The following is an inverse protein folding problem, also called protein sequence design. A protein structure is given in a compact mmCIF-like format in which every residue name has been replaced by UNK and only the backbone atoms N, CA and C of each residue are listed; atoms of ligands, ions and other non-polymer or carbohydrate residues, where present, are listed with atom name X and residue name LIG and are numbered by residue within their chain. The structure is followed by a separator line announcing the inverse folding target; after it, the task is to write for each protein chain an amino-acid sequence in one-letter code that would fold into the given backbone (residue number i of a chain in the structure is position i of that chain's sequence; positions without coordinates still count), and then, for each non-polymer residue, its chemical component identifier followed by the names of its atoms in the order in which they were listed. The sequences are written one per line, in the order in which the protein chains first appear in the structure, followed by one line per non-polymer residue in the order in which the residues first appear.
data_IF_739084752011
#
_entry.id   IF_739084752011
#
_cell.length_a   1.000
_cell.length_b   1.000
_cell.length_c   1.000
_cell.angle_alpha   90.00
_cell.angle_beta   90.00
_cell.angle_gamma   90.00
#
_symmetry.space_group_name_H-M   'P 1'
#
loop_
_entity.id
_entity.type
_entity.pdbx_description
1 polymer ?
#
# COMPACT_ATOMS: atom_id res chain seq x y z
N UNK A 1 0.93 20.11 -33.13
CA UNK A 1 0.50 20.67 -31.92
C UNK A 1 -0.74 20.86 -32.29
N UNK A 2 -1.59 20.05 -32.10
CA UNK A 2 -3.17 20.74 -32.33
C UNK A 2 -3.73 21.00 -31.14
N UNK A 3 -4.39 22.41 -31.63
CA UNK A 3 -5.03 23.59 -30.69
C UNK A 3 -5.99 22.34 -29.87
N UNK A 4 -5.68 22.46 -28.04
CA UNK A 4 -6.50 21.98 -27.61
C UNK A 4 -8.00 23.00 -27.59
N UNK A 5 -9.08 23.01 -28.47
CA UNK A 5 -10.32 23.63 -27.98
C UNK A 5 -10.36 22.91 -26.92
N UNK A 6 -10.14 24.29 -26.32
CA UNK A 6 -11.49 24.07 -25.13
C UNK A 6 -13.01 23.86 -24.99
N UNK A 7 -13.37 22.70 -25.12
CA UNK A 7 -14.49 22.09 -25.11
C UNK A 7 -14.79 22.38 -23.80
N UNK A 8 -15.95 23.33 -23.45
CA UNK A 8 -17.15 23.18 -22.33
C UNK A 8 -17.19 21.78 -22.16
N UNK A 9 -16.70 21.11 -20.90
CA UNK A 9 -17.71 19.85 -20.56
C UNK A 9 -18.40 20.02 -20.02
N UNK A 10 -19.54 19.51 -20.23
CA UNK A 10 -20.61 19.46 -19.52
C UNK A 10 -20.65 18.18 -18.42
N UNK A 11 -20.51 18.61 -17.33
CA UNK A 11 -20.14 17.73 -16.13
C UNK A 11 -21.77 17.00 -15.57
N UNK A 12 -22.60 17.32 -15.79
CA UNK A 12 -23.52 16.41 -16.19
C UNK A 12 -23.60 15.45 -17.05
N UNK A 13 -23.36 16.09 -18.09
CA UNK A 13 -22.97 14.49 -19.42
C UNK A 13 -22.29 13.57 -18.35
N UNK A 14 -21.10 13.68 -18.15
CA UNK A 14 -19.85 13.03 -17.53
C UNK A 14 -20.19 12.13 -16.28
N UNK A 15 -21.11 12.75 -15.38
CA UNK A 15 -21.48 12.39 -14.31
C UNK A 15 -22.57 11.20 -14.37
N UNK A 16 -23.54 11.35 -15.36
CA UNK A 16 -24.35 10.43 -15.93
C UNK A 16 -23.85 8.79 -16.65
N UNK A 17 -23.10 9.86 -17.54
CA UNK A 17 -21.70 8.39 -17.66
C UNK A 17 -21.38 7.72 -16.84
N UNK A 18 -20.33 8.11 -15.83
CA UNK A 18 -20.58 7.84 -14.71
C UNK A 18 -21.06 6.90 -13.97
N UNK A 19 -22.46 6.81 -13.49
CA UNK A 19 -23.61 6.39 -13.06
C UNK A 19 -23.64 4.77 -13.81
N UNK A 20 -23.70 5.21 -15.29
CA UNK A 20 -24.08 4.28 -16.45
C UNK A 20 -22.87 3.25 -16.46
N UNK A 21 -21.74 3.57 -16.16
CA UNK A 21 -20.69 2.83 -16.49
C UNK A 21 -20.52 1.72 -16.65
N UNK A 22 -21.11 0.77 -15.90
CA UNK A 22 -21.41 -0.66 -15.83
C UNK A 22 -22.27 -1.09 -16.88
N UNK A 23 -23.57 -0.35 -17.21
CA UNK A 23 -24.12 -0.26 -18.64
C UNK A 23 -23.68 -0.23 -19.75
N UNK A 24 -22.56 0.71 -20.00
CA UNK A 24 -21.92 0.74 -21.18
C UNK A 24 -20.71 0.02 -21.31
N UNK A 25 -20.39 -0.55 -20.46
CA UNK A 25 -19.25 -1.30 -20.46
C UNK A 25 -19.45 -2.57 -19.62
N UNK A 26 -20.57 -3.29 -20.01
CA UNK A 26 -20.96 -4.68 -19.13
C UNK A 26 -19.77 -5.70 -19.26
N UNK A 27 -19.66 -6.13 -20.27
CA UNK A 27 -17.95 -7.18 -20.66
C UNK A 27 -17.22 -6.62 -19.10
N UNK A 28 -17.01 -5.40 -18.73
CA UNK A 28 -15.66 -5.14 -17.80
C UNK A 28 -16.40 -5.75 -16.49
N UNK A 29 -17.67 -5.56 -16.30
CA UNK A 29 -18.07 -6.03 -14.76
C UNK A 29 -18.65 -7.20 -14.93
N UNK A 30 -18.66 -8.13 -15.86
CA UNK A 30 -19.45 -9.71 -15.95
C UNK A 30 -18.18 -10.90 -15.13
N UNK A 31 -16.97 -10.31 -15.37
CA UNK A 31 -16.36 -11.25 -13.86
C UNK A 31 -16.54 -10.89 -12.89
N UNK A 32 -16.91 -10.04 -12.80
CA UNK A 32 -17.28 -9.75 -11.02
C UNK A 32 -18.61 -10.72 -10.23
N UNK A 33 -18.20 -10.33 -9.18
CA UNK A 33 -19.39 -10.85 -8.20
C UNK A 33 -20.21 -9.50 -8.00
N UNK A 34 -21.71 -10.09 -8.10
CA UNK A 34 -22.88 -9.49 -7.59
C UNK A 34 -22.18 -8.21 -6.70
N UNK A 35 -22.07 -8.57 -5.41
CA UNK A 35 -21.43 -8.28 -3.83
C UNK A 35 -20.49 -6.83 -4.30
N UNK A 36 -19.25 -7.30 -5.68
CA UNK A 36 -18.16 -6.49 -6.07
C UNK A 36 -18.75 -5.32 -6.74
N UNK A 37 -19.39 -5.71 -7.83
CA UNK A 37 -20.57 -4.98 -8.80
C UNK A 37 -21.24 -3.71 -7.97
N UNK A 38 -21.81 -4.16 -6.83
CA UNK A 38 -22.80 -3.15 -5.83
C UNK A 38 -21.86 -2.22 -5.47
N UNK A 39 -20.94 -2.70 -4.71
CA UNK A 39 -19.37 -2.02 -4.04
C UNK A 39 -18.87 -1.08 -5.37
N UNK A 40 -18.88 -1.29 -6.20
CA UNK A 40 -18.36 -0.45 -7.66
C UNK A 40 -19.61 0.66 -7.74
N UNK A 41 -20.52 0.49 -8.01
CA UNK A 41 -21.76 1.58 -8.06
C UNK A 41 -22.14 2.43 -6.90
N UNK A 42 -21.51 2.20 -6.02
CA UNK A 42 -21.67 3.22 -4.82
C UNK A 42 -20.38 4.32 -4.98
N UNK A 43 -18.84 3.44 -5.55
CA UNK A 43 -17.81 4.20 -5.48
C UNK A 43 -18.30 5.52 -6.91
N UNK A 44 -19.27 4.75 -7.96
CA UNK A 44 -19.43 5.64 -9.01
C UNK A 44 -20.44 6.69 -8.73
N UNK A 45 -21.14 6.39 -7.94
CA UNK A 45 -22.20 7.53 -7.45
C UNK A 45 -21.68 8.50 -6.49
N UNK A 46 -20.96 8.43 -6.16
CA UNK A 46 -19.97 8.88 -5.11
C UNK A 46 -19.59 10.30 -6.20
N UNK A 47 -18.65 9.19 -7.14
CA UNK A 47 -17.46 9.95 -8.51
C UNK A 47 -19.07 11.16 -8.79
N UNK A 48 -20.01 10.70 -9.26
CA UNK A 48 -20.53 11.04 -10.04
C UNK A 48 -21.57 12.47 -9.68
N UNK A 49 -21.83 12.57 -8.39
CA UNK A 49 -22.56 13.74 -7.25
C UNK A 49 -21.59 14.63 -7.05
N UNK A 50 -20.03 14.17 -7.04
CA UNK A 50 -18.65 14.71 -6.98
C UNK A 50 -18.75 15.73 -8.14
N UNK A 51 -19.14 15.25 -9.32
CA UNK A 51 -18.59 15.75 -11.44
C UNK A 51 -20.06 16.94 -10.98
N UNK A 52 -21.40 16.44 -10.49
CA UNK A 52 -22.08 17.22 -10.40
C UNK A 52 -22.46 18.64 -9.27
N UNK A 53 -21.90 18.10 -8.07
CA UNK A 53 -21.23 19.32 -6.83
C UNK A 53 -20.19 20.33 -7.59
N UNK A 54 -19.28 19.78 -9.09
CA UNK A 54 -18.22 20.26 -8.95
C UNK A 54 -17.30 20.50 -8.21
N UNK A 55 -17.29 19.55 -6.93
CA UNK A 55 -16.20 18.98 -5.92
C UNK A 55 -15.93 17.89 -5.39
N UNK A 56 -14.67 17.55 -5.98
CA UNK A 56 -14.28 15.95 -5.12
C UNK A 56 -13.36 16.14 -4.21
N UNK A 57 -13.81 15.62 -3.36
CA UNK A 57 -12.28 15.73 -2.33
C UNK A 57 -11.39 14.22 -2.43
N UNK A 58 -10.22 15.43 -2.38
CA UNK A 58 -8.85 14.57 -2.96
C UNK A 58 -8.78 12.97 -2.17
N UNK A 59 -8.98 13.14 -0.87
CA UNK A 59 -8.76 12.32 0.12
C UNK A 59 -9.23 10.84 -0.72
N UNK A 60 -10.36 11.03 -1.75
CA UNK A 60 -11.16 9.95 -2.54
C UNK A 60 -10.92 9.90 -3.50
N UNK A 61 -9.53 10.71 -4.15
CA UNK A 61 -9.03 9.91 -5.54
C UNK A 61 -8.04 9.05 -5.89
N UNK A 62 -7.82 8.42 -4.62
CA UNK A 62 -7.10 6.76 -4.48
C UNK A 62 -8.39 5.75 -4.41
N UNK A 63 -9.25 6.07 -3.98
CA UNK A 63 -10.02 5.03 -4.32
C UNK A 63 -10.66 5.18 -5.34
N UNK A 64 -11.17 6.09 -6.56
CA UNK A 64 -10.91 5.86 -7.87
C UNK A 64 -10.47 5.45 -8.47
N UNK A 65 -9.37 5.77 -7.98
CA UNK A 65 -8.06 4.63 -9.05
C UNK A 65 -7.94 3.64 -8.63
N UNK A 66 -7.93 3.08 -7.46
CA UNK A 66 -8.13 1.55 -7.41
C UNK A 66 -9.55 1.24 -7.59
N UNK A 67 -10.41 1.80 -7.37
CA UNK A 67 -11.73 0.79 -7.83
C UNK A 67 -11.48 0.73 -9.76
N UNK A 68 -11.50 1.52 -10.82
CA UNK A 68 -10.93 1.65 -11.64
C UNK A 68 -9.65 0.60 -12.33
N UNK A 69 -8.76 0.63 -11.74
CA UNK A 69 -7.62 -0.58 -11.60
C UNK A 69 -7.93 -1.79 -11.18
N UNK A 70 -8.93 -2.00 -10.29
CA UNK A 70 -9.84 -3.33 -10.10
C UNK A 70 -10.68 -3.78 -10.89
N UNK A 71 -11.34 -2.97 -11.91
CA UNK A 71 -11.99 -3.26 -12.71
C UNK A 71 -11.59 -3.82 -13.76
N UNK A 72 -10.36 -3.10 -14.27
CA UNK A 72 -9.61 -3.89 -15.50
C UNK A 72 -8.90 -5.00 -14.64
N UNK A 73 -8.36 -4.74 -14.05
CA UNK A 73 -7.78 -6.13 -13.35
C UNK A 73 -8.48 -7.32 -13.90
N UNK A 74 -9.60 -7.27 -12.60
CA UNK A 74 -10.58 -8.59 -13.09
C UNK A 74 -11.02 -9.06 -14.40
N UNK A 75 -11.23 -7.84 -15.27
CA UNK A 75 -11.91 -7.93 -16.58
C UNK A 75 -10.46 -8.80 -17.60
N UNK A 76 -9.48 -8.14 -17.12
CA UNK A 76 -8.05 -9.07 -17.55
C UNK A 76 -7.93 -10.36 -17.06
N UNK A 77 -8.51 -10.48 -15.64
CA UNK A 77 -7.58 -12.21 -15.11
C UNK A 77 -8.89 -12.92 -15.60
N UNK A 78 -10.10 -12.27 -16.05
CA UNK A 78 -11.42 -13.54 -17.06
C UNK A 78 -10.67 -13.20 -18.29
N UNK A 79 -10.42 -12.65 -18.63
CA UNK A 79 -10.24 -12.16 -20.33
C UNK A 79 -9.69 -13.45 -21.04
N UNK A 80 -8.99 -13.40 -21.94
CA UNK A 80 -8.65 -14.43 -23.21
C UNK A 80 -7.18 -15.31 -22.31
N UNK A 81 -7.56 -16.23 -21.33
CA UNK A 81 -6.67 -17.14 -20.74
C UNK A 81 -6.08 -18.54 -21.93
N UNK A 82 -7.02 -18.19 -22.97
CA UNK A 82 -6.70 -19.34 -24.25
C UNK A 82 -5.00 -19.78 -24.32
N UNK A 83 -4.98 -20.93 -24.46
CA UNK A 83 -3.49 -21.51 -24.37
C UNK A 83 -2.95 -20.65 -25.94
N UNK A 84 -3.51 -20.74 -26.75
CA UNK A 84 -3.01 -20.25 -28.03
C UNK A 84 -2.62 -18.90 -27.65
N UNK A 85 -2.93 -17.55 -27.62
CA UNK A 85 -2.60 -16.67 -27.09
C UNK A 85 -1.08 -16.65 -26.74
N UNK A 86 -0.76 -17.19 -25.48
CA UNK A 86 0.41 -16.99 -25.01
C UNK A 86 2.04 -17.52 -26.16
N UNK A 87 1.45 -18.50 -27.16
CA UNK A 87 2.04 -18.36 -28.18
C UNK A 87 2.60 -17.66 -29.45
N UNK A 88 1.45 -16.60 -29.50
CA UNK A 88 1.48 -15.79 -30.72
C UNK A 88 2.63 -14.77 -30.03
N UNK A 89 3.22 -14.37 -30.98
CA UNK A 89 4.36 -12.71 -30.47
C UNK A 89 3.45 -11.73 -30.42
N UNK A 90 2.60 -11.69 -31.70
CA UNK A 90 1.96 -10.28 -31.73
C UNK A 90 1.00 -9.86 -30.21
N UNK A 91 0.14 -11.34 -29.86
CA UNK A 91 -0.62 -11.55 -28.58
C UNK A 91 0.20 -11.25 -26.96
N UNK A 92 1.47 -11.16 -26.72
CA UNK A 92 2.96 -11.24 -26.27
C UNK A 92 2.75 -9.52 -25.87
N UNK A 93 3.07 -9.03 -27.11
CA UNK A 93 2.99 -7.70 -27.12
C UNK A 93 2.03 -6.52 -26.34
N UNK A 94 0.62 -7.60 -26.72
CA UNK A 94 -0.71 -6.99 -26.21
C UNK A 94 -0.99 -7.05 -25.01
N UNK A 95 -0.57 -8.20 -24.22
CA UNK A 95 -0.62 -9.06 -23.05
C UNK A 95 0.41 -8.15 -22.26
N UNK A 96 1.63 -7.82 -22.58
CA UNK A 96 2.66 -7.01 -21.64
C UNK A 96 2.21 -5.85 -21.95
N UNK A 97 1.33 -4.92 -23.34
CA UNK A 97 0.66 -3.93 -22.76
C UNK A 97 -0.47 -3.70 -21.86
N UNK A 98 -1.26 -4.62 -21.61
CA UNK A 98 -2.30 -4.39 -20.77
C UNK A 98 -1.62 -5.11 -19.34
N UNK A 99 -0.16 -5.74 -19.16
CA UNK A 99 0.59 -5.91 -18.15
C UNK A 99 1.06 -4.99 -17.56
N UNK A 100 1.82 -3.88 -18.26
CA UNK A 100 2.13 -2.69 -18.03
C UNK A 100 1.17 -1.77 -17.57
N UNK A 101 -0.05 -1.83 -18.23
CA UNK A 101 -1.18 -0.64 -17.33
C UNK A 101 -1.97 -0.82 -16.49
N UNK A 102 -1.29 -1.67 -15.18
CA UNK A 102 -1.72 -1.87 -13.85
C UNK A 102 -2.13 -0.33 -13.31
N UNK A 103 -2.14 1.22 -14.01
CA UNK A 103 -2.67 2.05 -13.40
C UNK A 103 -3.12 2.85 -14.27
N UNK A 104 -3.59 4.00 -13.45
CA UNK A 104 -4.56 5.56 -14.24
C UNK A 104 -3.74 5.67 -15.32
N UNK A 105 -2.29 5.79 -15.32
CA UNK A 105 -1.62 7.13 -16.01
C UNK A 105 -0.87 6.31 -17.23
N UNK A 106 -1.44 4.72 -17.49
CA UNK A 106 -0.76 4.49 -18.66
C UNK A 106 -1.93 4.55 -20.05
N UNK A 107 -2.72 4.84 -19.71
CA UNK A 107 -3.95 5.18 -20.94
C UNK A 107 -3.41 5.35 -22.74
N UNK A 108 -3.01 7.05 -22.33
CA UNK A 108 -1.71 7.31 -23.84
C UNK A 108 -1.33 6.53 -24.10
N UNK A 109 -0.28 5.54 -23.28
CA UNK A 109 0.70 4.61 -23.48
C UNK A 109 -0.15 3.11 -24.78
N UNK A 110 -1.20 2.83 -23.81
CA UNK A 110 -2.00 1.51 -24.25
C UNK A 110 -2.45 1.94 -25.48
N UNK A 111 -3.26 3.25 -25.78
CA UNK A 111 -3.64 3.84 -27.13
C UNK A 111 -2.86 3.96 -27.80
N UNK A 112 -1.33 4.28 -27.96
CA UNK A 112 -0.22 4.43 -28.93
C UNK A 112 -0.15 3.07 -29.36
N UNK A 113 0.04 2.06 -28.57
CA UNK A 113 0.17 0.66 -29.16
C UNK A 113 -0.71 0.01 -29.46
N UNK A 114 -1.94 -0.02 -29.34
CA UNK A 114 -3.29 -0.33 -30.20
C UNK A 114 -3.12 0.43 -31.24
N UNK A 115 -3.13 1.31 -31.45
CA UNK A 115 -2.64 2.26 -32.86
C UNK A 115 -1.86 1.98 -33.88
N UNK A 116 -0.61 1.41 -33.32
CA UNK A 116 0.47 0.88 -33.83
C UNK A 116 0.55 -0.68 -34.53
N UNK A 117 -0.57 -1.39 -33.24
CA UNK A 117 -0.93 -2.68 -33.70
C UNK A 117 -1.87 -2.53 -35.04
N UNK A 118 -2.87 -1.63 -34.19
CA UNK A 118 -4.33 -1.91 -35.55
C UNK A 118 -3.26 -1.19 -37.09
N UNK A 119 -2.26 -0.67 -37.32
CA UNK A 119 -1.66 0.08 -37.95
C UNK A 119 -0.90 -1.50 -38.95
N UNK A 120 -0.03 -1.74 -37.98
CA UNK A 120 0.72 -3.22 -38.40
C UNK A 120 0.00 -4.13 -38.83
N UNK A 121 -1.13 -4.18 -38.14
CA UNK A 121 -1.74 -5.61 -38.42
C UNK A 121 -3.15 -5.38 -38.84
N UNK A 122 -3.75 -4.61 -39.61
CA UNK A 122 -4.94 -4.52 -39.63
C UNK A 122 -6.34 -5.23 -40.13
N UNK A 123 -5.80 -6.52 -40.82
CA UNK A 123 -6.63 -8.06 -40.53
C UNK A 123 -7.05 -8.36 -39.02
N UNK A 124 -6.25 -8.47 -38.01
CA UNK A 124 -5.78 -8.82 -36.93
C UNK A 124 -6.48 -8.04 -35.84
N UNK A 125 -6.71 -6.74 -36.30
CA UNK A 125 -7.08 -5.80 -35.47
C UNK A 125 -8.52 -5.59 -35.20
N UNK A 126 -9.18 -6.62 -36.55
CA UNK A 126 -10.79 -6.90 -36.54
C UNK A 126 -11.46 -7.84 -36.36
N UNK A 127 -10.34 -8.83 -35.92
CA UNK A 127 -10.74 -10.36 -35.76
C UNK A 127 -11.22 -10.41 -33.79
N UNK A 128 -12.51 -10.90 -33.82
CA UNK A 128 -13.02 -10.81 -32.54
C UNK A 128 -12.60 -10.80 -31.30
N UNK A 129 -11.54 -11.93 -31.50
CA UNK A 129 -10.59 -11.99 -30.21
C UNK A 129 -9.43 -10.32 -29.80
N UNK A 130 -9.62 -9.66 -30.72
CA UNK A 130 -9.45 -8.31 -30.10
C UNK A 130 -9.93 -7.13 -29.39
N UNK A 131 -11.60 -7.21 -29.88
CA UNK A 131 -12.60 -6.91 -29.04
C UNK A 131 -12.51 -6.09 -27.57
N UNK A 132 -11.92 -7.05 -26.86
CA UNK A 132 -11.25 -7.12 -25.60
C UNK A 132 -10.62 -5.74 -24.87
N UNK A 133 -9.23 -5.50 -26.01
CA UNK A 133 -8.27 -4.46 -26.12
C UNK A 133 -9.18 -3.21 -26.16
N UNK A 134 -9.83 -3.32 -27.51
CA UNK A 134 -10.88 -2.14 -27.92
C UNK A 134 -11.87 -1.16 -26.60
N UNK A 135 -12.26 -2.60 -25.81
CA UNK A 135 -13.30 -1.86 -24.56
C UNK A 135 -12.16 -1.95 -23.56
N UNK A 136 -11.10 -1.95 -22.78
CA UNK A 136 -10.27 -1.50 -22.41
C UNK A 136 -9.79 -0.33 -22.52
N UNK A 137 -9.30 -0.29 -23.73
CA UNK A 137 -8.83 1.34 -24.02
C UNK A 137 -10.34 2.58 -23.76
N UNK A 138 -11.39 2.24 -24.60
CA UNK A 138 -12.47 2.85 -24.28
C UNK A 138 -12.49 3.00 -22.78
N UNK A 139 -12.79 2.05 -22.35
CA UNK A 139 -13.12 2.11 -20.64
C UNK A 139 -11.88 3.01 -20.53
N UNK A 140 -10.47 2.55 -20.60
CA UNK A 140 -9.78 3.43 -19.45
C UNK A 140 -9.59 4.83 -20.16
N UNK A 141 -9.71 5.25 -21.15
CA UNK A 141 -9.71 6.86 -21.75
C UNK A 141 -10.79 7.36 -21.35
N UNK A 142 -12.33 6.76 -21.07
CA UNK A 142 -13.60 7.11 -20.11
C UNK A 142 -12.61 7.94 -18.39
N UNK A 143 -11.95 6.84 -18.26
CA UNK A 143 -11.54 6.68 -16.76
C UNK A 143 -10.43 8.00 -16.56
N UNK A 144 -9.80 8.17 -17.73
CA UNK A 144 -8.77 9.09 -18.05
C UNK A 144 -8.98 10.50 -17.74
N UNK A 145 -10.36 10.61 -18.74
CA UNK A 145 -10.99 11.98 -18.80
C UNK A 145 -12.05 12.05 -17.45
N UNK A 146 -12.57 10.99 -16.36
CA UNK A 146 -13.09 11.36 -15.44
C UNK A 146 -12.19 11.45 -14.30
N UNK A 147 -11.00 10.90 -14.09
CA UNK A 147 -9.91 11.36 -12.82
C UNK A 147 -9.02 13.04 -13.62
N UNK A 148 -9.25 13.19 -15.07
CA UNK A 148 -8.59 14.50 -15.17
C UNK A 148 -9.25 15.43 -14.46
N UNK A 149 -10.91 15.29 -15.00
CA UNK A 149 -11.55 16.42 -14.71
C UNK A 149 -12.16 16.34 -12.85
N UNK A 150 -12.25 14.68 -12.33
CA UNK A 150 -11.70 15.01 -10.82
C UNK A 150 -10.97 15.61 -9.99
N UNK A 151 -9.98 15.53 -10.89
CA UNK A 151 -8.47 16.70 -10.15
C UNK A 151 -8.77 18.08 -10.47
N UNK A 152 -9.68 18.52 -11.19
CA UNK A 152 -9.65 19.95 -11.58
C UNK A 152 -10.54 20.54 -10.73
N UNK A 153 -11.50 19.27 -10.07
CA UNK A 153 -12.09 19.73 -9.24
C UNK A 153 -12.03 19.43 -7.47
N UNK A 154 -10.45 19.02 -7.56
CA UNK A 154 -9.97 18.19 -6.61
C UNK A 154 -10.20 19.42 -5.15
N UNK A 155 -10.84 19.71 -4.13
CA UNK A 155 -10.35 20.45 -3.37
C UNK A 155 -9.59 19.25 -1.79
N UNK A 156 -8.32 20.14 -1.58
CA UNK A 156 -8.27 19.59 -0.32
C UNK A 156 -8.16 19.00 0.94
N UNK A 157 -9.41 20.25 1.14
CA UNK A 157 -9.66 19.93 2.65
C UNK A 157 -11.22 20.20 2.26
N UNK A 158 -12.66 19.32 2.19
CA UNK A 158 -13.88 19.46 2.74
C UNK A 158 -13.81 20.15 3.76
N UNK A 159 -14.41 21.27 3.53
CA UNK A 159 -14.74 22.15 5.07
C UNK A 159 -15.90 21.58 5.50
N UNK A 160 -15.64 21.06 6.80
CA UNK A 160 -15.93 20.38 7.46
C UNK A 160 -17.25 21.66 8.17
N UNK A 161 -18.88 21.51 8.27
CA UNK A 161 -19.74 22.26 8.72
C UNK A 161 -19.39 22.57 9.99
N UNK A 162 -19.65 23.59 10.41
CA UNK A 162 -19.91 24.26 11.95
C UNK A 162 -20.35 23.20 12.82
N UNK A 163 -21.59 22.54 12.40
CA UNK A 163 -22.07 21.68 13.20
C UNK A 163 -21.05 20.07 13.43
N UNK A 164 -20.75 20.11 12.39
CA UNK A 164 -19.55 18.66 12.39
C UNK A 164 -18.42 18.85 12.92
N UNK A 165 -17.90 20.10 12.87
CA UNK A 165 -16.72 20.48 14.03
C UNK A 165 -17.09 20.90 15.42
N UNK A 166 -18.20 21.00 15.80
CA UNK A 166 -18.70 21.38 17.32
C UNK A 166 -19.13 19.91 17.74
N UNK A 167 -19.22 18.80 17.17
CA UNK A 167 -19.52 17.70 17.42
C UNK A 167 -18.00 16.94 18.10
N UNK A 168 -17.10 17.13 17.11
CA UNK A 168 -15.50 16.03 17.06
C UNK A 168 -15.01 16.84 18.74
N UNK A 169 -14.92 16.54 19.62
CA UNK A 169 -14.15 16.25 20.64
C UNK A 169 -12.89 16.45 20.28
N UNK A 170 -11.99 17.60 20.02
CA UNK A 170 -10.67 17.30 19.37
C UNK A 170 -9.79 17.23 20.57
N UNK A 171 -9.51 16.24 20.40
CA UNK A 171 -8.48 15.74 21.31
C UNK A 171 -7.22 16.73 21.35
N UNK A 172 -6.63 17.56 21.85
CA UNK A 172 -5.44 18.30 21.92
C UNK A 172 -4.19 17.42 22.69
N UNK A 173 -3.49 17.55 21.90
CA UNK A 173 -2.43 16.16 22.21
C UNK A 173 -1.87 17.42 23.28
N UNK A 174 -1.05 16.96 24.44
CA UNK A 174 -0.44 18.14 25.61
C UNK A 174 0.98 18.44 24.68
N UNK A 175 1.39 19.49 25.47
CA UNK A 175 2.34 19.64 25.10
C UNK A 175 3.71 18.78 26.10
N UNK A 176 4.55 18.72 25.12
CA UNK A 176 5.78 17.42 25.66
C UNK A 176 7.19 17.99 25.98
N UNK A 177 7.40 17.52 27.07
CA UNK A 177 9.05 18.19 27.47
C UNK A 177 9.90 17.67 26.47
N UNK A 178 10.76 18.46 26.01
CA UNK A 178 11.61 17.93 25.11
C UNK A 178 12.70 16.79 25.76
N UNK A 179 12.78 16.93 27.30
CA UNK A 179 13.50 16.17 28.19
C UNK A 179 13.14 14.90 28.28
N UNK A 180 11.68 14.92 28.50
CA UNK A 180 10.60 13.34 28.99
C UNK A 180 11.01 12.81 27.24
N UNK A 181 10.68 13.43 26.46
CA UNK A 181 10.97 12.46 25.07
C UNK A 181 11.96 11.92 24.83
N UNK A 182 13.11 12.90 25.33
CA UNK A 182 14.56 12.16 24.47
C UNK A 182 14.87 11.07 25.79
N UNK A 183 14.20 11.07 26.99
CA UNK A 183 14.63 9.88 27.96
C UNK A 183 13.88 8.28 27.13
N UNK A 184 12.44 8.69 26.79
CA UNK A 184 11.95 7.68 26.00
C UNK A 184 12.79 7.30 24.35
N UNK A 185 12.97 8.31 24.39
CA UNK A 185 13.25 8.27 22.61
C UNK A 185 14.86 7.32 22.66
N UNK A 186 15.44 7.60 23.65
CA UNK A 186 16.99 6.73 23.84
C UNK A 186 16.78 5.27 24.51
N UNK A 187 15.54 5.45 25.16
CA UNK A 187 15.47 3.58 25.72
C UNK A 187 15.26 3.07 24.14
N UNK A 188 14.19 3.59 23.53
CA UNK A 188 13.56 2.92 22.85
C UNK A 188 14.79 2.50 20.92
N UNK A 189 15.64 3.61 21.18
CA UNK A 189 16.75 3.28 20.39
C UNK A 189 17.94 2.28 21.03
N UNK A 190 18.07 2.45 22.23
CA UNK A 190 18.69 1.43 22.71
C UNK A 190 18.07 -0.12 22.18
N UNK A 191 16.76 -0.22 22.73
CA UNK A 191 16.02 -1.38 22.31
C UNK A 191 16.33 -2.01 21.16
N UNK A 192 16.09 -0.99 20.12
CA UNK A 192 16.48 -1.61 18.44
C UNK A 192 17.52 -1.55 18.21
N UNK A 193 18.33 -1.24 18.94
CA UNK A 193 20.36 -1.00 18.39
C UNK A 193 20.29 -2.38 18.82
N UNK A 194 20.13 -2.55 20.16
CA UNK A 194 21.26 -3.94 20.79
C UNK A 194 20.43 -5.36 19.48
N UNK A 195 19.09 -5.25 19.09
CA UNK A 195 18.52 -6.10 18.33
C UNK A 195 19.17 -5.89 16.38
N UNK A 196 20.41 -5.15 16.44
CA UNK A 196 20.51 -4.77 15.04
C UNK A 196 20.94 -5.92 14.55
N UNK A 197 21.74 -6.26 14.80
CA UNK A 197 22.62 -7.41 13.90
C UNK A 197 21.92 -8.72 13.51
N UNK A 198 21.22 -8.96 14.74
CA UNK A 198 19.93 -9.76 14.80
C UNK A 198 19.42 -9.76 13.99
N UNK A 199 18.49 -8.34 13.67
CA UNK A 199 17.55 -8.37 12.40
C UNK A 199 18.27 -7.76 10.97
N UNK A 200 19.74 -7.60 11.12
CA UNK A 200 20.04 -7.55 9.44
C UNK A 200 20.52 -8.79 8.81
N UNK A 201 20.66 -9.72 10.10
CA UNK A 201 20.82 -11.52 9.40
C UNK A 201 19.58 -11.80 9.51
N UNK A 202 18.39 -11.70 9.98
CA UNK A 202 17.17 -12.18 9.79
C UNK A 202 16.63 -12.06 8.35
N UNK A 203 16.76 -10.90 8.40
CA UNK A 203 16.27 -9.96 6.69
C UNK A 203 17.34 -10.85 5.36
N UNK A 204 18.70 -10.98 5.72
CA UNK A 204 19.78 -11.37 4.85
C UNK A 204 19.28 -12.01 4.75
N UNK A 205 19.25 -13.56 5.86
CA UNK A 205 18.81 -14.73 5.42
C UNK A 205 17.47 -15.21 4.49
N UNK A 206 16.45 -14.23 4.53
CA UNK A 206 15.07 -14.59 4.36
C UNK A 206 15.05 -13.90 3.10
N UNK A 207 15.96 -12.55 2.55
CA UNK A 207 15.92 -12.86 0.98
C UNK A 207 17.19 -13.25 0.26
N UNK A 208 18.24 -14.16 0.95
CA UNK A 208 18.52 -15.22 0.40
C UNK A 208 18.13 -16.65 0.22
N UNK A 209 17.06 -17.00 0.73
CA UNK A 209 15.84 -18.17 1.12
C UNK A 209 14.75 -17.52 -0.32
N UNK A 210 14.62 -16.53 -0.14
CA UNK A 210 13.37 -15.99 -1.18
C UNK A 210 13.96 -15.54 -2.67
N UNK A 211 15.35 -15.66 -2.66
CA UNK A 211 15.99 -15.24 -3.76
C UNK A 211 16.07 -16.65 -4.88
N UNK A 212 16.90 -17.88 -3.72
CA UNK A 212 17.04 -19.05 -3.67
C UNK A 212 15.71 -19.90 -4.43
N UNK A 213 14.83 -19.86 -3.38
CA UNK A 213 13.66 -20.80 -4.01
C UNK A 213 12.64 -19.78 -5.05
N UNK A 214 13.02 -18.47 -5.57
CA UNK A 214 12.77 -17.61 -6.72
C UNK A 214 13.57 -18.19 -8.06
N UNK A 215 15.01 -18.96 -7.76
CA UNK A 215 15.71 -19.00 -9.22
C UNK A 215 15.13 -20.51 -9.24
N UNK A 216 14.94 -21.28 -8.06
CA UNK A 216 14.41 -22.60 -8.45
C UNK A 216 13.42 -22.92 -9.13
N UNK A 217 12.29 -21.69 -8.76
CA UNK A 217 10.97 -22.03 -9.83
C UNK A 217 10.19 -21.02 -10.61
N UNK A 218 12.13 -20.64 -11.51
CA UNK A 218 11.72 -19.66 -12.29
C UNK A 218 11.29 -20.23 -13.73
N UNK A 219 11.26 -22.31 -13.60
CA UNK A 219 10.76 -21.92 -15.04
C UNK A 219 9.39 -23.08 -15.11
N UNK A 220 8.50 -22.61 -13.87
CA UNK A 220 7.17 -23.23 -13.89
C UNK A 220 6.27 -22.39 -14.28
N UNK A 221 5.43 -22.31 -15.53
CA UNK A 221 4.72 -21.99 -16.31
C UNK A 221 3.73 -20.24 -15.70
N UNK A 222 3.49 -20.88 -14.30
CA UNK A 222 2.79 -19.97 -13.64
C UNK A 222 3.49 -18.94 -12.56
N UNK A 223 5.19 -19.44 -12.43
CA UNK A 223 5.68 -18.47 -11.54
C UNK A 223 6.11 -17.08 -11.32
N UNK A 224 6.26 -15.79 -12.27
CA UNK A 224 6.33 -14.57 -12.44
C UNK A 224 4.69 -14.05 -13.06
N UNK A 225 4.01 -14.93 -13.08
CA UNK A 225 2.35 -14.07 -13.09
C UNK A 225 1.50 -14.44 -11.65
N UNK A 226 2.15 -14.98 -11.14
CA UNK A 226 1.77 -15.35 -9.32
C UNK A 226 2.77 -15.11 -8.13
N UNK A 227 3.32 -14.76 -8.68
CA UNK A 227 4.47 -14.44 -7.13
C UNK A 227 5.22 -13.45 -7.36
N UNK A 228 4.37 -11.95 -7.38
CA UNK A 228 5.28 -10.88 -7.42
C UNK A 228 6.60 -10.24 -6.47
N UNK A 229 6.28 -11.37 -5.55
CA UNK A 229 7.61 -11.47 -4.84
C UNK A 229 8.99 -11.52 -5.10
N UNK A 230 8.63 -12.83 -5.95
CA UNK A 230 9.65 -13.96 -6.52
C UNK A 230 10.44 -12.62 -7.93
N UNK A 231 9.74 -12.29 -8.59
CA UNK A 231 9.88 -11.62 -9.74
C UNK A 231 10.35 -10.34 -9.18
N UNK A 232 10.27 -9.82 -7.92
CA UNK A 232 10.77 -8.52 -7.40
C UNK A 232 12.11 -9.03 -6.74
N UNK A 233 12.45 -10.08 -6.35
CA UNK A 233 13.57 -10.56 -5.74
C UNK A 233 14.37 -11.02 -6.80
N UNK A 234 14.18 -11.23 -7.82
CA UNK A 234 15.28 -11.68 -9.09
C UNK A 234 15.09 -10.33 -9.97
N UNK A 235 14.63 -9.38 -9.69
CA UNK A 235 15.26 -8.10 -10.28
C UNK A 235 15.99 -7.34 -9.47
N UNK A 236 15.99 -7.79 -8.12
CA UNK A 236 16.86 -7.17 -7.14
C UNK A 236 18.32 -7.27 -6.80
N UNK A 237 17.84 -8.95 -7.18
CA UNK A 237 19.35 -9.73 -7.00
C UNK A 237 19.73 -10.96 -7.98
N UNK A 238 19.22 -10.72 -9.14
CA UNK A 238 19.22 -11.75 -9.77
C UNK A 238 19.84 -11.04 -11.46
N UNK A 239 20.40 -11.98 -12.02
CA UNK A 239 20.78 -11.56 -13.71
C UNK A 239 20.61 -12.23 -14.48
N UNK A 240 20.03 -11.90 -15.55
CA UNK A 240 19.31 -12.59 -16.84
C UNK A 240 20.73 -13.05 -17.65
N UNK A 241 20.52 -14.36 -17.92
CA UNK A 241 21.69 -14.79 -18.70
C UNK A 241 21.14 -15.69 -20.16
N UNK A 242 21.45 -15.41 -21.37
CA UNK A 242 20.83 -15.73 -22.24
C UNK A 242 21.18 -17.04 -22.42
N UNK A 243 20.38 -18.35 -23.36
CA UNK A 243 20.23 -19.58 -23.39
C UNK A 243 21.53 -19.54 -24.75
N UNK A 244 22.36 -20.42 -23.99
CA UNK A 244 23.31 -20.63 -25.30
C UNK A 244 22.74 -21.34 -26.80
N UNK A 245 21.51 -22.27 -26.62
CA UNK A 245 20.61 -22.63 -27.68
C UNK A 245 19.47 -22.06 -28.04
N UNK A 246 19.19 -21.22 -27.53
CA UNK A 246 17.79 -20.47 -27.78
C UNK A 246 18.13 -19.09 -27.52
N UNK A 247 18.73 -18.31 -28.73
CA UNK A 247 18.66 -17.01 -28.99
C UNK A 247 16.94 -16.40 -28.59
N UNK A 248 17.35 -15.16 -27.76
CA UNK A 248 16.26 -14.35 -27.35
C UNK A 248 15.41 -15.15 -26.20
N UNK A 249 15.72 -16.29 -25.52
CA UNK A 249 15.23 -16.74 -24.43
C UNK A 249 16.25 -16.32 -23.12
N UNK A 250 16.05 -16.23 -22.17
CA UNK A 250 16.79 -15.81 -20.68
C UNK A 250 16.35 -16.64 -19.49
N UNK A 251 17.19 -17.21 -19.31
CA UNK A 251 16.97 -17.75 -17.59
C UNK A 251 18.12 -16.43 -16.56
N UNK A 252 17.40 -16.77 -15.41
CA UNK A 252 17.78 -15.89 -14.29
C UNK A 252 19.14 -17.18 -13.35
N UNK A 253 20.21 -16.16 -13.07
CA UNK A 253 21.28 -16.90 -12.12
C UNK A 253 21.14 -16.04 -11.14
N UNK A 254 21.39 -15.98 -9.52
CA UNK A 254 22.05 -14.99 -9.08
C UNK A 254 22.56 -13.86 -9.18
N UNK A 255 23.29 -12.32 -9.09
CA UNK A 255 23.80 -11.55 -9.65
C UNK A 255 25.49 -11.92 -8.91
N UNK A 256 26.38 -12.26 -9.52
CA UNK A 256 27.69 -12.01 -8.85
C UNK A 256 27.52 -11.76 -7.59
N UNK A 257 27.00 -10.00 -7.31
CA UNK A 257 27.16 -9.67 -6.03
C UNK A 257 26.00 -9.71 -5.48
N UNK A 258 25.56 -10.66 -5.95
CA UNK A 258 23.77 -10.72 -4.61
C UNK A 258 23.92 -10.67 -3.46
N UNK A 259 25.36 -11.35 -2.58
CA UNK A 259 25.35 -11.09 -1.11
C UNK A 259 25.86 -10.29 -0.94
N UNK A 260 26.40 -9.08 -1.46
CA UNK A 260 26.45 -8.11 -0.98
C UNK A 260 25.10 -7.07 -1.55
N UNK A 261 24.76 -6.91 -2.08
CA UNK A 261 23.21 -6.49 -2.25
C UNK A 261 22.53 -6.86 -1.92
N UNK A 262 22.30 -8.16 -0.95
CA UNK A 262 21.05 -8.42 -0.33
C UNK A 262 21.98 -7.87 1.30
N UNK A 263 23.00 -8.06 1.90
CA UNK A 263 23.48 -7.76 3.16
C UNK A 263 23.10 -5.94 3.14
N UNK A 264 23.04 -5.06 1.66
CA UNK A 264 22.96 -3.55 1.89
C UNK A 264 21.91 -3.56 2.05
N UNK A 265 21.04 -4.18 1.49
CA UNK A 265 19.58 -3.80 1.54
C UNK A 265 19.04 -4.33 3.03
N UNK A 266 19.27 -5.92 3.12
CA UNK A 266 18.55 -5.81 4.93
C UNK A 266 19.38 -5.08 5.71
N UNK A 267 20.49 -4.29 6.26
CA UNK A 267 20.65 -3.04 6.47
C UNK A 267 20.04 -1.97 6.10
N UNK A 268 19.41 -1.47 4.90
CA UNK A 268 18.41 -0.52 5.04
C UNK A 268 17.08 -0.77 5.41
N UNK A 269 16.63 -2.34 5.09
CA UNK A 269 15.41 -2.10 5.74
C UNK A 269 15.77 -2.43 7.17
N UNK A 270 16.45 -2.75 8.33
CA UNK A 270 16.22 -3.12 9.39
C UNK A 270 16.51 -1.52 10.10
N UNK A 271 17.00 -0.85 9.48
CA UNK A 271 17.32 0.74 9.55
C UNK A 271 16.17 1.54 9.65
N UNK A 272 15.46 1.63 8.65
CA UNK A 272 13.73 1.96 8.43
C UNK A 272 12.89 1.68 9.14
N UNK A 273 13.04 0.23 9.54
CA UNK A 273 11.82 -0.83 10.88
C UNK A 273 12.46 0.05 12.07
N UNK A 274 13.30 0.39 12.68
CA UNK A 274 14.05 0.93 13.53
C UNK A 274 13.46 2.40 13.90
N UNK A 275 13.99 3.30 12.33
CA UNK A 275 13.24 4.23 12.93
C UNK A 275 11.76 4.35 12.72
N UNK A 276 10.80 3.58 12.27
CA UNK A 276 9.64 3.78 12.07
C UNK A 276 8.78 3.50 13.64
N UNK A 277 9.95 2.20 14.18
CA UNK A 277 9.19 1.72 15.30
C UNK A 277 9.75 2.59 16.61
N UNK A 278 10.69 3.54 16.55
CA UNK A 278 10.93 4.40 17.27
C UNK A 278 9.89 5.40 17.62
N UNK A 279 9.90 6.17 15.71
CA UNK A 279 8.57 6.90 15.86
C UNK A 279 7.45 6.98 16.28
N UNK A 280 7.09 5.56 16.19
CA UNK A 280 5.35 5.20 16.45
C UNK A 280 5.08 5.05 17.79
N UNK A 281 6.20 4.16 18.48
CA UNK A 281 6.30 4.18 19.74
C UNK A 281 6.33 5.23 20.89
N UNK A 282 6.97 6.29 20.07
CA UNK A 282 7.35 7.49 20.93
C UNK A 282 6.07 8.45 20.81
N UNK A 283 5.49 8.00 19.86
CA UNK A 283 4.21 9.38 19.81
C UNK A 283 2.97 8.93 20.31
N UNK A 284 2.98 7.62 21.05
CA UNK A 284 1.86 6.58 21.53
C UNK A 284 2.77 6.82 22.85
N UNK A 285 3.40 6.56 23.55
CA UNK A 285 3.83 6.69 24.90
C UNK A 285 4.13 8.72 25.60
N UNK A 286 4.47 9.54 24.61
CA UNK A 286 4.50 10.61 25.16
C UNK A 286 2.75 11.37 25.69
N UNK A 287 1.79 10.71 25.39
CA UNK A 287 0.26 11.03 25.83
C UNK A 287 0.29 10.59 27.54
N UNK A 288 0.65 9.55 27.46
CA UNK A 288 0.71 9.41 29.18
C UNK A 288 1.90 10.08 30.23
N UNK A 289 2.65 10.02 29.36
CA UNK A 289 3.96 11.12 29.73
C UNK A 289 4.14 12.33 30.56
N UNK A 290 3.43 12.86 29.12
CA UNK A 290 2.91 14.17 29.41
C UNK A 290 1.71 14.86 30.57
N UNK A 291 0.60 13.89 30.56
CA UNK A 291 -0.86 14.48 30.95
C UNK A 291 0.19 14.06 32.77
N UNK A 292 1.05 13.20 32.96
CA UNK A 292 1.51 12.99 34.05
C UNK A 292 3.17 14.58 34.26
N UNK A 293 3.28 14.72 33.71
CA UNK A 293 4.20 15.94 33.93
C UNK A 293 5.33 15.63 34.29
N UNK A 294 5.78 14.48 35.28
CA UNK A 294 6.85 13.91 36.04
C UNK A 294 7.84 13.15 36.11
N UNK A 295 7.89 12.52 34.84
CA UNK A 295 8.88 11.42 34.16
C UNK A 295 9.95 11.22 34.90
N UNK A 296 10.57 10.31 36.03
CA UNK A 296 11.53 9.86 36.45
C UNK A 296 12.35 9.07 35.81
N UNK A 297 12.02 8.34 35.35
CA UNK A 297 12.60 6.78 34.67
C UNK A 297 12.11 6.28 33.34
N UNK A 298 12.46 5.72 32.58
CA UNK A 298 11.83 4.82 31.97
C UNK A 298 13.31 3.71 31.53
N UNK A 299 12.66 2.60 31.89
CA UNK A 299 13.96 0.95 31.91
C UNK A 299 13.34 0.33 30.87
N UNK A 300 13.94 -0.74 30.33
CA UNK A 300 14.09 -1.62 29.33
C UNK A 300 14.44 -3.33 30.42
N UNK A 301 12.71 -3.77 30.50
CA UNK A 301 12.49 -4.72 30.90
C UNK A 301 13.03 -5.96 30.16
N UNK A 302 12.68 -6.06 28.67
CA UNK A 302 12.71 -7.57 28.01
C UNK A 302 12.90 -6.19 26.91
N UNK A 303 13.49 -6.88 25.60
CA UNK A 303 13.57 -7.25 24.08
C UNK A 303 13.52 -8.38 23.65
N UNK A 304 12.66 -8.65 22.27
CA UNK A 304 12.68 -9.94 21.84
C UNK A 304 12.85 -9.98 20.15
N UNK A 305 13.58 -10.45 19.27
CA UNK A 305 13.36 -10.64 18.29
C UNK A 305 12.67 -12.37 17.73
N UNK A 306 11.97 -12.01 16.87
CA UNK A 306 11.36 -12.98 15.87
C UNK A 306 11.47 -13.05 14.63
N UNK A 307 11.83 -14.22 14.09
CA UNK A 307 11.44 -13.62 12.21
C UNK A 307 10.39 -12.49 11.65
N UNK A 308 9.48 -12.23 12.18
CA UNK A 308 8.14 -11.53 11.64
C UNK A 308 7.76 -10.40 12.88
N UNK A 309 8.77 -10.36 14.18
CA UNK A 309 8.40 -9.49 15.14
C UNK A 309 9.76 -8.71 16.08
N UNK A 310 9.58 -7.40 16.17
CA UNK A 310 10.03 -7.07 17.34
C UNK A 310 9.85 -6.67 18.43
N UNK A 311 9.71 -7.56 19.24
CA UNK A 311 8.98 -6.95 20.90
C UNK A 311 10.34 -6.85 21.50
N UNK A 312 9.16 -5.87 22.82
CA UNK A 312 9.58 -4.90 23.73
C UNK A 312 8.82 -4.57 24.82
N UNK A 313 9.30 -4.70 25.83
CA UNK A 313 8.63 -4.35 27.14
C UNK A 313 9.66 -3.41 28.52
N UNK A 314 8.96 -2.26 28.63
CA UNK A 314 9.40 -1.10 29.19
C UNK A 314 8.79 -0.81 30.24
N UNK A 315 9.36 -0.22 31.46
CA UNK A 315 8.73 0.23 32.91
C UNK A 315 8.90 1.49 32.39
N UNK A 316 7.89 2.35 32.47
CA UNK A 316 7.43 3.70 32.89
C UNK A 316 7.37 4.41 34.16
N UNK A 317 8.20 5.21 35.01
CA UNK A 317 8.19 5.31 36.53
C UNK A 317 8.12 6.94 36.45
N UNK A 318 7.05 7.13 37.54
CA UNK A 318 6.94 8.83 37.73
C UNK A 318 7.49 9.03 38.99
N UNK A 319 8.22 10.33 39.47
CA UNK A 319 8.43 10.76 40.71
C UNK A 319 7.65 10.74 42.04
N UNK A 320 6.66 10.76 41.57
CA UNK A 320 5.16 10.31 42.78
C UNK A 320 5.25 8.82 43.06
N UNK A 321 5.76 8.02 42.30
CA UNK A 321 5.77 6.47 42.34
C UNK A 321 5.02 5.64 41.46
N UNK A 322 4.10 6.45 41.25
CA UNK A 322 2.82 5.48 39.87
C UNK A 322 3.76 4.96 38.36
N UNK A 323 3.32 4.04 38.08
CA UNK A 323 4.13 3.50 37.28
C UNK A 323 3.20 2.77 35.79
N UNK A 324 3.86 2.17 35.08
CA UNK A 324 3.17 1.56 34.33
C UNK A 324 3.99 0.65 33.47
N UNK A 325 3.86 -0.71 33.27
CA UNK A 325 4.75 -1.52 32.09
C UNK A 325 4.16 -1.38 30.62
N UNK A 326 4.81 -1.13 29.55
CA UNK A 326 4.38 -0.76 28.05
C UNK A 326 5.37 -2.40 27.38
N UNK A 327 4.35 -2.76 26.68
CA UNK A 327 3.99 -3.92 25.43
C UNK A 327 4.22 -3.75 23.86
N UNK A 328 5.09 -3.15 23.88
CA UNK A 328 5.51 -2.56 21.98
C UNK A 328 5.57 -4.24 21.12
N UNK A 329 5.48 -4.06 20.11
CA UNK A 329 5.57 -5.02 18.89
C UNK A 329 5.52 -4.28 17.72
N UNK A 330 6.43 -4.73 16.77
CA UNK A 330 5.85 -5.01 15.48
C UNK A 330 5.47 -5.91 14.87
N UNK A 331 4.76 -6.02 13.72
CA UNK A 331 3.39 -7.03 13.08
C UNK A 331 3.03 -6.65 11.69
N UNK A 332 3.95 -7.67 11.16
CA UNK A 332 3.35 -7.30 9.56
C UNK A 332 2.25 -8.30 9.48
N UNK A 333 1.31 -7.30 8.88
CA UNK A 333 -0.57 -7.41 8.36
C UNK A 333 -0.51 -7.63 6.80
N UNK A 334 -1.25 -7.95 6.68
CA UNK A 334 -2.22 -8.29 4.85
C UNK A 334 -3.68 -7.08 5.35
N UNK A 335 -3.82 -6.49 4.45
CA UNK A 335 -5.31 -5.99 4.71
C UNK A 335 -6.18 -7.01 3.11
N UNK A 336 -7.29 -7.16 3.79
CA UNK A 336 -7.88 -7.83 2.67
C UNK A 336 -8.00 -7.73 1.62
N UNK A 337 -7.14 -6.70 1.11
CA UNK A 337 -6.47 -6.57 -0.21
C UNK A 337 -5.72 -6.87 -1.08
N UNK A 338 -4.76 -7.90 -0.17
CA UNK A 338 -3.24 -8.32 0.03
C UNK A 338 -2.34 -7.30 -0.03
N UNK A 339 -2.71 -5.91 0.38
CA UNK A 339 -1.50 -4.86 0.80
C UNK A 339 -0.73 -5.48 1.99
N UNK A 340 0.56 -5.51 2.01
CA UNK A 340 0.93 -5.64 3.27
C UNK A 340 1.65 -4.49 3.98
N UNK A 341 1.68 -4.29 4.99
CA UNK A 341 1.72 -3.35 5.94
C UNK A 341 2.25 -3.52 7.20
N UNK A 342 2.89 -2.58 8.47
CA UNK A 342 3.44 -2.87 9.66
C UNK A 342 2.50 -2.09 10.17
N UNK A 343 2.08 -2.79 11.50
CA UNK A 343 1.56 -2.23 12.83
C UNK A 343 2.27 -2.08 13.84
N UNK A 344 2.41 -1.42 14.62
CA UNK A 344 2.76 -1.15 15.70
C UNK A 344 2.05 -1.38 17.00
N UNK A 345 1.54 -2.31 17.51
CA UNK A 345 0.49 -2.53 19.11
C UNK A 345 1.35 -1.99 20.05
N UNK A 346 0.81 -1.26 20.96
CA UNK A 346 1.75 -0.84 21.88
C UNK A 346 0.19 -1.24 22.96
N UNK A 347 0.68 -1.29 24.08
CA UNK A 347 -0.07 -1.39 25.40
C UNK A 347 -0.08 -1.63 26.67
N UNK A 348 -0.56 -1.18 27.49
CA UNK A 348 -0.04 -0.36 28.95
C UNK A 348 -0.61 -1.52 29.67
N UNK A 349 0.22 -2.38 30.97
CA UNK A 349 0.17 -3.11 31.71
C UNK A 349 0.27 -2.35 32.77
N UNK A 350 0.22 -3.43 34.29
CA UNK A 350 0.56 -3.21 35.61
C UNK A 350 0.25 -1.39 36.02
N UNK A 351 -0.94 -0.98 35.69
CA UNK A 351 -0.95 0.53 36.23
C UNK A 351 -0.97 0.78 37.78
N UNK A 352 -0.11 1.59 37.65
CA UNK A 352 -0.23 1.91 39.30
C UNK A 352 0.01 3.30 39.77
N UNK A 353 -1.10 3.91 40.64
CA UNK A 353 -0.54 4.93 41.78
C UNK A 353 0.10 5.74 41.96
N UNK A 354 -0.40 6.35 42.51
CA UNK A 354 0.77 6.94 43.76
C UNK A 354 0.51 6.61 44.98
N UNK A 355 -0.48 6.08 45.45
CA UNK A 355 -0.57 5.26 46.48
C UNK A 355 0.42 4.06 46.63
N UNK A 356 0.30 3.70 45.50
CA UNK A 356 1.35 1.86 45.05
C UNK A 356 0.46 1.23 44.76
N UNK A 357 -0.99 1.63 44.93
CA UNK A 357 -2.28 0.50 44.29
C UNK A 357 -2.32 0.35 42.69
N UNK A 358 -2.87 -1.27 42.40
CA UNK A 358 -2.85 -1.35 41.06
C UNK A 358 -4.27 -1.10 40.47
N UNK A 359 -4.24 -0.17 40.10
CA UNK A 359 -5.66 1.14 38.94
C UNK A 359 -6.14 -0.09 37.72
N UNK A 360 -5.11 -0.88 37.41
CA UNK A 360 -5.45 -1.56 35.99
C UNK A 360 -4.25 -2.50 35.58
N UNK A 361 -5.16 -3.70 35.34
CA UNK A 361 -4.04 -4.70 34.68
C UNK A 361 -3.54 -4.55 33.39
N UNK A 362 -4.50 -3.64 32.54
CA UNK A 362 -4.38 -3.00 31.05
C UNK A 362 -5.51 -2.03 30.93
N UNK A 363 -4.86 -0.77 30.09
CA UNK A 363 -5.27 0.36 29.65
C UNK A 363 -4.84 0.29 27.98
N UNK A 364 -5.65 1.14 27.71
CA UNK A 364 -6.04 1.58 26.16
C UNK A 364 -5.23 3.21 26.09
N UNK A 365 -4.42 3.73 24.78
CA UNK A 365 -4.04 4.74 24.89
C UNK A 365 -4.82 5.71 25.44
N UNK A 366 -6.10 5.70 24.83
CA UNK A 366 -6.93 7.05 25.20
C UNK A 366 -7.53 6.81 26.47
N UNK A 367 -7.76 5.73 27.29
CA UNK A 367 -8.08 5.50 28.93
C UNK A 367 -6.60 6.17 29.64
N UNK A 368 -4.83 6.09 29.00
CA UNK A 368 -4.27 6.67 29.97
C UNK A 368 -3.67 7.90 29.39
N UNK A 369 -4.57 8.58 28.44
CA UNK A 369 -4.72 9.86 27.98
C UNK A 369 -5.56 10.79 28.59
N UNK A 370 -6.69 10.12 29.37
CA UNK A 370 -7.33 10.93 29.77
C UNK A 370 -7.73 11.09 31.20
N UNK A 371 -7.44 9.69 31.56
CA UNK A 371 -7.52 9.03 33.21
C UNK A 371 -6.36 9.63 34.05
N UNK A 372 -6.40 10.32 34.95
CA UNK A 372 -4.83 10.18 35.71
C UNK A 372 -4.81 8.74 36.67
N UNK A 373 -3.77 8.43 36.88
CA UNK A 373 -3.54 7.05 37.66
C UNK A 373 -2.16 7.60 38.64
#
# INVERSE_FOLDING_TARGET
MAAKENETVDYKALAERVRNLHEEFPAMFTAMSEVTIARRKEVLQDIADALDAGEFPNAKFADFKYTMAEVLRQYWASGPSDPNYNNRPEALYMARAGWSTNGYSSGPSLRKKLEKFAKLYPEEAKQPHTAPYYDMLAFTDLMFLIGTRLKETAVKKVQKTEAEREAEEVYVQPYVSPASQKKVHDVLVALTESKREEMEEAYASGFRKSLQNALEKQYEPYFRANHPYYAHMISMFGKSVEYPERRGRYYYVAHPDAEAMITKHAQQVSQRVQEVFVAKNLNKLRVPIDVKGNLKSVELLGNNLRMDRLEGKLRVTFEDGSRFDVHNQLVFVTNQNGTHFSRFPLTYHNVIDSAGALVAKKRSEEEMGTQPF
#
